data_IF_795228335454
#
_entry.id   IF_795228335454
#
_cell.length_a   1.000
_cell.length_b   1.000
_cell.length_c   1.000
_cell.angle_alpha   90.00
_cell.angle_beta   90.00
_cell.angle_gamma   90.00
#
_symmetry.space_group_name_H-M   'P 1'
#
loop_
_entity.id
_entity.type
_entity.pdbx_description
1 polymer ?
#
# COMPACT_ATOMS: atom_id res chain seq x y z
N UNK A 1 -3.30 -26.49 -5.67
CA UNK A 1 -3.21 -26.99 -4.00
C UNK A 1 -3.59 -25.94 -3.73
N UNK A 2 -4.32 -25.50 -2.01
CA UNK A 2 -4.71 -24.30 -1.51
C UNK A 2 -3.05 -24.13 -0.80
N UNK A 3 -3.09 -23.09 -0.80
CA UNK A 3 -1.56 -22.76 -0.14
C UNK A 3 -2.11 -22.58 1.63
N UNK A 4 -1.03 -23.26 2.36
CA UNK A 4 -1.35 -23.19 4.18
C UNK A 4 -0.75 -22.20 4.64
N UNK A 5 -1.77 -21.11 4.47
CA UNK A 5 -1.93 -19.71 4.74
C UNK A 5 -1.46 -18.92 6.50
N UNK A 6 -1.42 -20.19 7.54
CA UNK A 6 -1.52 -20.63 8.95
C UNK A 6 0.04 -19.79 8.99
N UNK A 7 0.87 -19.78 8.46
CA UNK A 7 2.35 -19.60 8.66
C UNK A 7 2.33 -17.85 8.95
N UNK A 8 1.91 -17.01 7.72
CA UNK A 8 1.78 -16.30 7.15
C UNK A 8 0.61 -14.89 7.76
N UNK A 9 -0.38 -16.09 8.26
CA UNK A 9 -1.08 -15.32 9.06
C UNK A 9 -0.81 -14.88 10.82
N UNK A 10 -0.07 -16.01 11.38
CA UNK A 10 0.10 -15.95 12.08
C UNK A 10 1.98 -15.20 12.49
N UNK A 11 2.37 -15.26 11.72
CA UNK A 11 3.40 -13.94 11.37
C UNK A 11 2.83 -12.48 11.61
N UNK A 12 1.92 -12.47 10.67
CA UNK A 12 0.73 -11.10 10.50
C UNK A 12 0.48 -10.77 12.35
N UNK A 13 -0.01 -11.40 12.87
CA UNK A 13 -0.39 -11.88 14.18
C UNK A 13 0.38 -11.01 15.33
N UNK A 14 1.62 -11.80 15.00
CA UNK A 14 3.04 -11.18 15.87
C UNK A 14 3.65 -10.08 15.50
N UNK A 15 3.42 -9.90 14.36
CA UNK A 15 3.81 -8.33 13.79
C UNK A 15 2.61 -7.60 14.64
N UNK A 16 1.35 -7.34 14.51
CA UNK A 16 0.47 -6.50 15.13
C UNK A 16 0.75 -6.79 16.42
N UNK A 17 0.92 -7.45 16.91
CA UNK A 17 1.46 -7.52 18.56
C UNK A 17 2.76 -6.64 19.07
N UNK A 18 3.75 -7.07 18.09
CA UNK A 18 5.01 -6.21 17.93
C UNK A 18 4.70 -4.71 17.97
N UNK A 19 4.14 -4.19 17.06
CA UNK A 19 4.09 -2.82 16.70
C UNK A 19 3.14 -2.20 17.73
N UNK A 20 2.13 -2.77 18.57
CA UNK A 20 1.16 -2.59 19.52
C UNK A 20 2.58 -2.28 20.51
N UNK A 21 3.28 -2.91 21.37
CA UNK A 21 3.91 -2.84 22.22
C UNK A 21 5.38 -2.21 21.50
N UNK A 22 5.60 -1.70 20.44
CA UNK A 22 6.53 -0.66 19.51
C UNK A 22 5.76 0.86 19.74
N UNK A 23 4.69 0.73 20.10
CA UNK A 23 4.02 2.28 19.88
C UNK A 23 2.76 2.58 21.43
N UNK A 24 2.98 1.50 22.18
CA UNK A 24 2.22 1.87 23.77
C UNK A 24 2.74 2.85 24.15
N UNK A 25 1.61 3.38 24.98
CA UNK A 25 2.24 5.41 25.51
C UNK A 25 2.56 6.24 24.40
N UNK A 26 2.29 5.76 23.31
CA UNK A 26 2.68 6.97 22.35
C UNK A 26 1.68 8.12 22.82
N UNK A 27 2.18 9.07 22.53
CA UNK A 27 1.30 10.36 22.57
C UNK A 27 0.74 11.46 21.36
N UNK A 28 0.40 12.05 20.53
CA UNK A 28 0.31 13.08 19.88
C UNK A 28 1.43 14.12 20.83
N UNK A 29 2.08 15.27 20.09
CA UNK A 29 2.72 16.26 21.22
C UNK A 29 1.70 17.07 22.01
N UNK A 30 2.49 17.65 23.04
CA UNK A 30 1.38 18.50 24.02
C UNK A 30 0.85 20.01 23.28
N UNK A 31 2.00 20.09 22.77
CA UNK A 31 1.47 21.66 21.90
C UNK A 31 1.11 21.89 20.41
N UNK A 32 0.81 20.93 20.09
CA UNK A 32 0.16 20.37 19.08
C UNK A 32 -0.86 21.11 18.87
N UNK A 33 -1.03 22.53 18.40
CA UNK A 33 -2.45 23.34 18.31
C UNK A 33 -3.14 22.97 16.96
N UNK A 34 -4.51 23.00 17.46
CA UNK A 34 -5.25 22.08 16.13
C UNK A 34 -6.62 23.30 16.43
N UNK A 35 -7.35 23.37 14.80
CA UNK A 35 -8.54 24.35 14.89
C UNK A 35 -9.60 23.45 15.12
N UNK A 36 -10.27 23.61 16.17
CA UNK A 36 -11.48 22.67 16.46
C UNK A 36 -12.68 23.04 15.06
N UNK A 37 -12.32 23.61 13.88
CA UNK A 37 -12.94 23.82 13.01
C UNK A 37 -12.36 22.95 11.88
N UNK A 38 -11.50 22.18 11.94
CA UNK A 38 -10.83 21.09 10.75
C UNK A 38 -10.94 20.26 11.61
N UNK A 39 -10.52 19.82 12.85
CA UNK A 39 -9.74 18.49 13.41
C UNK A 39 -10.89 17.65 14.52
N UNK A 40 -12.04 18.61 14.78
CA UNK A 40 -13.18 18.10 15.61
C UNK A 40 -12.22 18.85 17.04
N UNK A 41 -13.71 18.23 18.27
CA UNK A 41 -13.73 19.42 19.54
C UNK A 41 -12.71 19.16 20.34
N UNK A 42 -12.14 19.97 21.42
CA UNK A 42 -11.19 19.79 21.91
C UNK A 42 -10.73 18.47 23.35
N UNK A 43 -12.30 17.71 23.60
CA UNK A 43 -12.34 17.09 23.84
C UNK A 43 -11.79 15.90 23.15
N UNK A 44 -12.17 15.97 21.95
CA UNK A 44 -11.61 14.74 21.14
C UNK A 44 -10.34 14.47 20.80
N UNK A 45 -9.42 16.01 20.91
CA UNK A 45 -8.04 16.37 20.54
C UNK A 45 -7.33 15.87 22.24
N UNK A 46 -7.88 15.74 22.91
CA UNK A 46 -7.34 15.63 24.26
C UNK A 46 -7.15 13.99 24.64
N UNK A 47 -7.95 13.22 23.42
CA UNK A 47 -7.40 11.84 23.47
C UNK A 47 -6.17 11.14 22.76
N UNK A 48 -5.69 12.36 21.78
CA UNK A 48 -4.68 11.96 21.53
C UNK A 48 -3.31 12.38 22.07
N UNK A 49 -3.54 13.07 23.32
CA UNK A 49 -2.83 13.19 24.61
C UNK A 49 -2.73 12.42 25.25
N UNK A 50 -3.86 11.83 25.21
CA UNK A 50 -4.01 10.33 26.30
C UNK A 50 -3.52 9.20 25.56
N UNK A 51 -2.29 8.47 26.04
CA UNK A 51 -1.67 7.13 25.44
C UNK A 51 -2.66 6.01 25.82
N UNK A 52 -2.84 5.43 24.57
CA UNK A 52 -3.75 3.82 24.96
C UNK A 52 -5.17 3.89 24.87
N UNK A 53 -5.91 4.62 24.80
CA UNK A 53 -7.62 5.39 24.17
C UNK A 53 -8.13 4.77 23.04
N UNK A 54 -8.59 3.49 22.97
CA UNK A 54 -9.05 3.75 21.52
C UNK A 54 -9.77 5.03 21.16
N UNK A 55 -9.64 5.75 19.71
CA UNK A 55 -10.51 6.53 19.22
C UNK A 55 -11.89 6.03 18.51
N UNK A 56 -12.57 7.25 18.85
CA UNK A 56 -13.76 7.01 17.34
C UNK A 56 -13.51 6.72 16.00
N UNK A 57 -14.03 5.97 15.39
CA UNK A 57 -13.57 6.01 13.78
C UNK A 57 -13.58 7.09 13.11
N UNK A 58 -14.08 8.08 13.47
CA UNK A 58 -14.60 9.38 12.46
C UNK A 58 -12.50 10.27 13.14
N UNK A 59 -12.76 10.48 14.03
CA UNK A 59 -11.31 10.61 15.02
C UNK A 59 -10.20 9.99 14.20
N UNK A 60 -9.94 8.87 14.50
CA UNK A 60 -8.88 7.47 13.77
C UNK A 60 -8.97 8.21 12.75
N UNK A 61 -10.36 8.32 11.49
CA UNK A 61 -9.91 8.96 10.17
C UNK A 61 -9.36 9.88 9.81
N UNK A 62 -9.69 11.14 10.47
CA UNK A 62 -8.94 12.25 10.59
C UNK A 62 -7.62 12.27 10.63
N UNK A 63 -7.20 11.39 11.64
CA UNK A 63 -5.88 11.99 12.40
C UNK A 63 -4.89 10.97 11.50
N UNK A 64 -5.03 9.78 10.52
CA UNK A 64 -3.70 9.68 9.42
C UNK A 64 -4.17 10.62 8.61
N UNK A 65 -5.36 10.73 7.86
CA UNK A 65 -5.91 11.32 6.48
C UNK A 65 -5.62 13.08 6.59
N UNK A 66 -5.77 13.71 7.55
CA UNK A 66 -5.50 14.92 7.33
C UNK A 66 -4.43 15.44 7.20
N UNK A 67 -4.32 16.70 6.10
CA UNK A 67 -2.60 17.01 5.57
C UNK A 67 -1.99 18.18 6.64
N UNK A 68 -2.87 18.54 7.31
CA UNK A 68 -2.21 19.69 7.92
C UNK A 68 -1.79 19.88 9.82
N UNK A 69 -1.25 18.15 9.95
CA UNK A 69 -0.93 18.42 11.42
C UNK A 69 0.97 18.88 11.33
N UNK A 70 0.86 19.58 11.93
CA UNK A 70 2.70 20.37 12.20
C UNK A 70 3.63 19.13 12.78
N UNK A 71 3.13 17.89 13.54
CA UNK A 71 3.78 16.71 13.65
C UNK A 71 3.18 15.45 13.17
N UNK A 72 2.67 15.62 11.90
CA UNK A 72 2.50 14.16 11.39
C UNK A 72 2.49 12.27 11.63
N UNK A 73 4.07 12.52 12.48
CA UNK A 73 4.97 11.93 12.75
C UNK A 73 4.06 11.19 14.13
N UNK A 74 4.21 12.59 15.25
CA UNK A 74 3.52 12.30 16.25
C UNK A 74 2.12 11.43 16.52
N UNK A 75 1.22 12.16 15.66
CA UNK A 75 -0.35 11.59 15.79
C UNK A 75 -0.16 10.13 14.97
N UNK A 76 0.51 10.00 13.92
CA UNK A 76 0.65 8.32 13.22
C UNK A 76 1.32 7.29 14.20
N UNK A 77 2.07 7.70 14.71
CA UNK A 77 3.09 6.92 16.18
C UNK A 77 1.58 6.71 17.21
N UNK A 78 0.86 7.65 17.62
CA UNK A 78 -0.49 7.47 18.75
C UNK A 78 -1.32 6.45 17.98
N UNK A 79 -1.77 6.41 17.03
CA UNK A 79 -2.76 5.83 16.27
C UNK A 79 -2.41 4.13 15.63
N UNK A 80 -1.33 4.62 15.39
CA UNK A 80 -0.49 3.54 14.35
C UNK A 80 -1.30 2.12 15.33
N UNK A 81 -1.40 1.43 16.56
CA UNK A 81 -2.10 0.35 16.78
C UNK A 81 -3.21 0.08 16.76
N UNK A 82 -4.16 0.90 16.72
CA UNK A 82 -5.63 0.88 16.42
C UNK A 82 -5.32 0.70 15.28
N UNK A 83 -4.59 1.65 14.34
CA UNK A 83 -4.89 1.74 12.99
C UNK A 83 -4.71 0.41 12.24
N UNK A 84 -3.28 -0.20 12.51
CA UNK A 84 -3.42 -1.49 11.71
C UNK A 84 -4.26 -2.75 11.94
N UNK A 85 -4.90 -2.67 13.11
CA UNK A 85 -5.95 -3.45 12.93
C UNK A 85 -6.84 -3.01 12.27
N UNK A 86 -7.61 -2.38 12.40
CA UNK A 86 -8.79 -1.68 11.26
C UNK A 86 -8.01 -1.80 10.18
N UNK A 87 -6.69 -1.25 9.47
CA UNK A 87 -6.38 -1.76 8.11
C UNK A 87 -6.34 -2.94 8.23
N UNK A 88 -5.76 -4.14 8.39
CA UNK A 88 -6.23 -5.34 8.55
C UNK A 88 -7.23 -6.18 8.13
N UNK A 89 -8.24 -5.44 8.69
CA UNK A 89 -9.25 -5.55 8.90
C UNK A 89 -10.56 -5.14 7.80
N UNK A 90 -9.60 -4.29 6.43
CA UNK A 90 -10.05 -3.59 5.64
C UNK A 90 -11.48 -2.73 6.09
N UNK A 91 -11.27 -2.03 7.28
CA UNK A 91 -12.84 -1.43 7.48
C UNK A 91 -12.21 0.41 7.41
N UNK A 92 -10.84 0.38 6.55
CA UNK A 92 -10.44 1.53 6.46
C UNK A 92 -10.89 2.21 4.60
N UNK A 93 -11.59 3.13 4.65
CA UNK A 93 -12.19 3.61 3.10
C UNK A 93 -11.23 5.35 2.91
N UNK A 94 -10.38 5.18 2.12
CA UNK A 94 -9.61 5.88 1.44
C UNK A 94 -10.99 7.27 0.80
N UNK A 95 -10.35 7.69 0.25
CA UNK A 95 -11.25 8.42 -0.43
C UNK A 95 -10.62 8.21 -2.04
N UNK A 96 -10.05 8.23 -2.56
CA UNK A 96 -8.94 7.73 -3.85
C UNK A 96 -8.59 6.47 -3.83
N UNK A 97 -8.20 5.82 -3.09
CA UNK A 97 -7.22 4.45 -2.71
C UNK A 97 -6.33 4.22 -1.22
N UNK A 98 -5.77 3.26 -1.23
CA UNK A 98 -4.85 2.78 -0.52
C UNK A 98 -3.89 3.29 -0.27
N UNK A 99 -3.58 4.03 -1.33
CA UNK A 99 -1.77 4.86 -1.32
C UNK A 99 -2.10 5.65 -0.73
N UNK A 100 -3.35 6.22 -0.45
CA UNK A 100 -3.48 7.64 0.58
C UNK A 100 -3.01 7.12 1.83
N UNK A 101 -2.60 5.94 2.44
CA UNK A 101 -2.53 5.45 3.29
C UNK A 101 -0.83 5.45 3.55
N UNK A 102 -0.62 4.87 2.21
CA UNK A 102 1.19 4.67 2.13
C UNK A 102 1.41 6.31 2.19
N UNK A 103 0.80 7.23 1.70
CA UNK A 103 1.26 8.92 1.87
C UNK A 103 1.09 9.35 3.70
N UNK A 104 0.36 8.59 3.97
CA UNK A 104 0.17 8.76 5.22
C UNK A 104 1.50 8.28 6.06
N UNK A 105 1.80 7.26 6.16
CA UNK A 105 3.34 6.89 6.42
C UNK A 105 4.63 7.70 5.80
N UNK A 106 4.37 8.28 4.48
CA UNK A 106 5.49 8.59 4.28
C UNK A 106 6.07 10.05 4.96
N UNK A 107 4.29 10.67 4.92
CA UNK A 107 4.60 12.12 5.47
C UNK A 107 5.17 12.07 7.21
N UNK A 108 5.15 11.07 7.65
CA UNK A 108 5.27 10.37 9.07
C UNK A 108 6.72 10.10 9.19
N UNK A 109 7.31 10.06 8.21
CA UNK A 109 9.23 9.79 8.39
C UNK A 109 9.36 8.56 9.01
N UNK A 110 8.57 7.31 8.98
CA UNK A 110 8.33 6.11 9.50
C UNK A 110 9.65 5.57 9.50
N UNK A 111 10.71 5.80 8.37
CA UNK A 111 11.88 5.25 8.60
C UNK A 111 12.82 5.79 9.32
N UNK A 112 12.71 6.98 9.88
CA UNK A 112 13.67 7.84 10.14
C UNK A 112 13.04 7.58 11.68
N UNK A 113 12.23 6.89 12.68
CA UNK A 113 11.85 6.58 13.89
C UNK A 113 12.73 5.73 14.64
N UNK A 114 12.99 6.10 15.30
CA UNK A 114 13.64 5.22 16.30
C UNK A 114 13.72 3.57 15.57
N UNK A 115 15.14 2.62 15.78
CA UNK A 115 15.10 1.79 15.56
C UNK A 115 13.78 0.71 15.98
N UNK A 116 13.68 0.87 17.08
CA UNK A 116 12.20 -0.26 17.57
C UNK A 116 11.24 -0.13 16.84
N UNK A 117 10.84 1.40 16.42
CA UNK A 117 9.58 1.68 16.28
C UNK A 117 9.51 1.28 14.50
N UNK A 118 10.37 1.94 13.47
CA UNK A 118 11.18 1.59 12.31
C UNK A 118 11.12 0.27 12.01
N UNK A 119 11.37 -0.54 12.75
CA UNK A 119 11.58 -2.48 12.45
C UNK A 119 10.21 -3.01 12.38
N UNK A 120 9.65 -2.20 13.85
CA UNK A 120 8.48 -2.67 13.65
C UNK A 120 7.33 -2.34 12.45
N UNK A 121 7.06 -1.15 12.34
CA UNK A 121 6.71 -0.76 11.23
C UNK A 121 6.70 -1.34 9.45
N UNK A 122 8.01 -1.65 9.91
CA UNK A 122 8.71 -2.83 8.05
C UNK A 122 8.11 -4.17 8.39
N UNK A 123 8.12 -4.60 9.39
CA UNK A 123 7.52 -6.35 9.88
C UNK A 123 6.35 -6.23 9.83
N UNK A 124 5.13 -5.08 9.88
CA UNK A 124 4.00 -5.38 10.02
C UNK A 124 3.73 -5.16 8.41
N UNK A 125 3.84 -4.58 7.60
CA UNK A 125 3.90 -4.22 6.33
C UNK A 125 4.18 -5.44 5.44
N UNK A 126 5.58 -6.04 5.52
CA UNK A 126 5.92 -6.96 5.23
C UNK A 126 5.08 -8.39 5.59
N UNK A 127 4.62 -8.70 7.05
CA UNK A 127 4.31 -9.55 7.07
C UNK A 127 2.22 -9.50 6.46
N UNK A 128 1.87 -8.72 6.46
CA UNK A 128 0.45 -7.89 5.98
C UNK A 128 0.83 -8.65 4.47
N UNK A 129 1.79 -7.95 3.83
CA UNK A 129 1.66 -7.83 1.99
C UNK A 129 2.01 -9.76 1.76
N UNK A 130 2.83 -10.48 2.83
CA UNK A 130 2.84 -11.36 2.28
C UNK A 130 1.77 -12.50 2.22
N UNK A 131 1.14 -12.39 3.64
CA UNK A 131 0.09 -12.69 4.14
C UNK A 131 -1.67 -12.42 3.21
N UNK A 132 -1.49 -11.54 2.62
CA UNK A 132 -2.50 -11.20 1.18
C UNK A 132 -2.41 -11.50 -0.18
N UNK A 133 -0.79 -11.43 -0.01
CA UNK A 133 -0.46 -12.27 -1.69
C UNK A 133 -1.03 -14.30 -1.90
N UNK A 134 -1.36 -14.90 -0.71
CA UNK A 134 -1.86 -16.09 -0.32
C UNK A 134 -3.16 -16.20 0.03
N UNK A 135 -3.51 -15.42 0.52
CA UNK A 135 -4.89 -15.29 0.55
C UNK A 135 -5.85 -15.10 -0.62
N UNK A 136 -6.54 -16.05 -0.77
CA UNK A 136 -7.56 -16.20 -2.19
C UNK A 136 -8.57 -14.61 -1.60
N UNK A 137 -8.60 -14.10 -0.93
CA UNK A 137 -9.79 -12.95 -0.73
C UNK A 137 -9.46 -12.07 0.16
N UNK A 138 -8.65 -11.43 0.67
CA UNK A 138 -8.12 -10.12 1.40
C UNK A 138 -8.73 -9.05 1.25
N UNK A 139 -8.53 -8.99 2.47
CA UNK A 139 -9.54 -7.28 3.03
C UNK A 139 -9.33 -7.04 2.26
N UNK A 140 -8.24 -6.44 1.76
CA UNK A 140 -7.66 -5.29 1.06
C UNK A 140 -7.59 -6.04 -0.28
N UNK A 141 -7.56 -5.64 -1.69
CA UNK A 141 -7.16 -5.57 -2.97
C UNK A 141 -5.69 -5.75 -2.73
N UNK A 142 -4.89 -6.64 -3.80
CA UNK A 142 -3.58 -6.56 -3.49
C UNK A 142 -2.91 -5.51 -4.42
N UNK A 143 -3.51 -5.22 -5.20
CA UNK A 143 -2.78 -4.12 -6.21
C UNK A 143 -3.35 -2.64 -5.00
N UNK A 144 -3.93 -2.77 -4.83
CA UNK A 144 -4.50 -1.55 -3.35
C UNK A 144 -3.35 -1.88 -2.09
N UNK A 145 -3.10 -2.76 -1.96
CA UNK A 145 -2.20 -2.98 -0.89
C UNK A 145 -0.63 -3.04 -1.44
N UNK A 146 -0.49 -2.93 -2.75
CA UNK A 146 1.28 -2.64 -2.94
C UNK A 146 1.09 -1.16 -3.08
N UNK A 147 0.17 -0.22 -3.81
CA UNK A 147 0.09 1.23 -3.73
C UNK A 147 0.66 1.56 -2.69
N UNK A 148 -0.23 1.13 -1.24
CA UNK A 148 0.08 1.61 0.22
C UNK A 148 1.41 1.12 0.71
N UNK A 149 2.11 0.08 0.23
CA UNK A 149 3.63 -0.38 0.52
C UNK A 149 4.62 0.19 -0.17
N UNK A 150 4.10 0.54 -1.52
CA UNK A 150 5.38 1.49 -2.37
C UNK A 150 5.23 2.64 -2.00
N UNK A 151 4.26 3.58 -1.93
CA UNK A 151 3.64 4.72 -1.39
C UNK A 151 4.33 5.00 0.37
N UNK A 152 4.20 4.13 1.37
CA UNK A 152 4.92 4.15 2.57
C UNK A 152 6.31 4.12 2.43
N UNK A 153 6.78 2.87 1.85
CA UNK A 153 8.07 3.11 1.51
C UNK A 153 9.34 3.69 0.56
N UNK A 154 8.45 4.98 -0.41
CA UNK A 154 8.99 5.89 -1.63
C UNK A 154 9.64 4.69 -2.67
N UNK A 155 9.37 3.15 -2.34
CA UNK A 155 9.78 2.27 -3.51
C UNK A 155 8.90 1.08 -3.18
N UNK A 156 8.93 0.34 -4.74
CA UNK A 156 8.07 -0.96 -5.28
C UNK A 156 9.21 -2.00 -5.30
N UNK A 157 10.68 -2.08 -4.88
CA UNK A 157 11.40 -2.69 -5.00
C UNK A 157 11.23 -4.45 -3.61
N UNK A 158 10.92 -4.08 -2.67
CA UNK A 158 11.27 -4.33 -1.64
C UNK A 158 9.64 -5.52 -1.61
N UNK A 159 8.67 -5.31 -1.90
CA UNK A 159 7.06 -5.98 -2.34
C UNK A 159 7.47 -6.56 -3.34
N UNK A 160 7.92 -6.08 -4.70
CA UNK A 160 7.72 -6.93 -6.03
C UNK A 160 8.79 -8.39 -5.57
N UNK A 161 9.91 -8.18 -4.89
CA UNK A 161 11.16 -9.06 -4.58
C UNK A 161 10.10 -10.30 -4.01
N UNK A 162 9.36 -9.90 -2.87
CA UNK A 162 8.16 -10.95 -2.50
C UNK A 162 7.40 -11.71 -3.08
N UNK A 163 7.25 -10.68 -4.21
CA UNK A 163 5.72 -11.27 -4.86
C UNK A 163 6.63 -12.17 -5.67
N UNK A 164 8.23 -11.90 -6.32
CA UNK A 164 8.53 -12.87 -7.10
C UNK A 164 8.90 -14.10 -6.87
N UNK A 165 8.84 -13.73 -5.41
CA UNK A 165 9.26 -15.30 -4.26
C UNK A 165 8.35 -16.33 -4.44
N UNK A 166 7.49 -15.55 -4.78
CA UNK A 166 6.11 -16.73 -4.89
C UNK A 166 5.58 -17.43 -5.61
N UNK A 167 6.05 -18.35 -6.25
CA UNK A 167 5.36 -19.32 -7.45
C UNK A 167 4.10 -20.40 -6.67
N UNK A 168 3.21 -19.12 -6.77
CA UNK A 168 1.68 -20.12 -6.48
C UNK A 168 0.60 -19.60 -6.81
N UNK A 169 -1.01 -20.59 -7.79
CA UNK A 169 -2.01 -19.89 -8.04
C UNK A 169 -2.20 -18.78 -7.69
N UNK A 170 -2.52 -18.36 -6.68
CA UNK A 170 -2.78 -17.21 -5.85
C UNK A 170 -2.15 -16.17 -6.30
N UNK A 171 -1.47 -16.24 -6.09
CA UNK A 171 -0.52 -14.71 -6.32
C UNK A 171 -0.41 -14.96 -7.70
N UNK A 172 -0.24 -15.82 -8.54
CA UNK A 172 -0.95 -15.09 -10.03
C UNK A 172 -1.93 -14.77 -9.99
N UNK A 173 -3.25 -15.10 -9.51
CA UNK A 173 -4.19 -14.55 -9.74
C UNK A 173 -4.36 -12.89 -9.54
N UNK A 174 -3.99 -13.00 -8.43
CA UNK A 174 -3.75 -11.58 -8.11
C UNK A 174 -2.97 -10.63 -8.76
N UNK A 175 -1.79 -11.46 -9.45
CA UNK A 175 -1.00 -10.47 -10.73
C UNK A 175 -2.03 -10.00 -11.93
N UNK A 176 -2.35 -11.24 -12.41
CA UNK A 176 -3.67 -10.83 -13.19
C UNK A 176 -4.92 -9.65 -12.73
N UNK A 177 -5.05 -9.97 -11.46
CA UNK A 177 -5.81 -8.41 -11.11
C UNK A 177 -5.42 -7.25 -10.85
N UNK A 178 -4.14 -7.12 -10.58
CA UNK A 178 -3.21 -5.75 -10.36
C UNK A 178 -3.22 -5.62 -11.83
N UNK A 179 -2.58 -5.98 -13.10
CA UNK A 179 -2.35 -5.97 -14.11
C UNK A 179 -3.24 -5.12 -14.90
N UNK A 180 -4.62 -5.95 -14.93
CA UNK A 180 -6.03 -5.40 -15.48
C UNK A 180 -6.04 -3.90 -14.52
N UNK A 181 -6.25 -3.90 -13.22
CA UNK A 181 -6.17 -2.50 -12.25
C UNK A 181 -5.08 -1.36 -12.82
N UNK A 182 -4.25 -1.98 -13.76
CA UNK A 182 -2.92 -0.97 -13.82
C UNK A 182 -2.77 -0.81 -15.03
N UNK A 183 -3.26 -1.22 -16.12
CA UNK A 183 -2.68 -1.48 -17.72
C UNK A 183 -2.95 -0.21 -18.00
N UNK A 184 -4.35 0.27 -17.65
CA UNK A 184 -4.40 2.30 -18.20
C UNK A 184 -3.40 2.76 -17.82
N UNK A 185 -3.01 3.19 -16.74
CA UNK A 185 -1.86 4.39 -16.37
C UNK A 185 -0.69 4.22 -16.95
N UNK A 186 0.00 2.59 -16.51
CA UNK A 186 0.98 2.01 -17.35
C UNK A 186 1.26 2.26 -18.69
N UNK A 187 -0.19 2.17 -19.25
CA UNK A 187 0.07 2.27 -20.98
C UNK A 187 0.22 3.73 -21.38
N UNK A 188 -0.02 4.44 -20.10
CA UNK A 188 -0.38 6.10 -20.27
C UNK A 188 1.02 6.80 -20.43
N UNK A 189 2.00 5.88 -19.46
CA UNK A 189 3.61 6.49 -19.05
C UNK A 189 2.91 7.19 -17.81
N UNK A 190 1.85 6.64 -17.00
CA UNK A 190 1.86 7.34 -16.11
C UNK A 190 1.86 6.04 -14.70
N UNK A 191 2.05 6.13 -13.30
CA UNK A 191 1.66 5.71 -12.29
C UNK A 191 0.57 5.15 -12.19
N UNK A 192 -0.22 4.19 -11.69
CA UNK A 192 -1.15 3.53 -11.35
C UNK A 192 -2.34 4.08 -10.39
N UNK A 193 -1.66 5.15 -9.67
CA UNK A 193 -2.06 5.79 -8.40
C UNK A 193 -1.25 6.85 -8.24
N UNK A 194 -1.69 7.74 -8.11
CA UNK A 194 -1.74 9.42 -7.74
C UNK A 194 -0.54 9.10 -6.81
N UNK A 195 1.21 9.00 -7.02
CA UNK A 195 2.41 9.54 -5.91
C UNK A 195 2.05 10.87 -5.05
N UNK A 196 2.64 11.16 -3.88
CA UNK A 196 2.97 11.96 -3.11
C UNK A 196 3.86 12.61 -3.88
N UNK A 197 4.99 12.83 -4.65
CA UNK A 197 5.84 13.30 -5.31
C UNK A 197 6.44 13.09 -6.81
N UNK A 198 6.72 13.69 -7.94
CA UNK A 198 6.56 13.46 -9.14
C UNK A 198 7.72 12.44 -9.39
N UNK A 199 9.08 13.06 -8.12
CA UNK A 199 10.13 11.86 -8.70
C UNK A 199 9.72 10.52 -7.91
N UNK A 200 8.97 10.86 -6.94
CA UNK A 200 8.61 9.15 -6.27
C UNK A 200 7.89 8.69 -7.65
N UNK A 201 7.15 9.12 -7.99
CA UNK A 201 5.98 8.55 -9.52
C UNK A 201 7.13 8.10 -10.42
N UNK A 202 8.45 8.61 -11.23
CA UNK A 202 8.89 8.14 -12.04
C UNK A 202 9.73 7.16 -11.67
N UNK A 203 10.06 6.68 -10.61
CA UNK A 203 10.97 6.15 -10.05
C UNK A 203 10.27 4.37 -9.65
N UNK A 204 8.99 5.19 -9.01
CA UNK A 204 7.60 3.75 -8.52
C UNK A 204 7.72 2.91 -9.83
N UNK A 205 7.09 3.98 -10.75
CA UNK A 205 6.45 3.91 -12.27
C UNK A 205 7.76 2.65 -13.05
N UNK A 206 8.83 3.49 -12.80
CA UNK A 206 10.27 2.64 -13.22
C UNK A 206 10.29 0.65 -12.80
N UNK A 207 10.27 0.76 -11.56
CA UNK A 207 10.04 -0.93 -11.11
C UNK A 207 9.54 -1.11 -11.00
N UNK A 208 8.00 -0.91 -11.29
CA UNK A 208 6.81 -1.64 -11.16
C UNK A 208 6.67 -2.46 -12.88
N UNK A 209 7.07 -1.27 -13.90
CA UNK A 209 6.90 -1.48 -15.24
C UNK A 209 7.71 -2.46 -15.89
N UNK A 210 9.00 -2.51 -14.82
CA UNK A 210 10.36 -3.55 -15.48
C UNK A 210 10.40 -4.65 -14.95
N UNK A 211 9.29 -4.53 -13.88
CA UNK A 211 9.17 -5.88 -13.10
C UNK A 211 8.00 -6.68 -14.01
N UNK A 212 6.97 -5.92 -14.59
CA UNK A 212 5.59 -6.76 -15.21
C UNK A 212 6.13 -6.91 -16.48
N UNK A 213 7.15 -6.13 -16.99
CA UNK A 213 7.81 -6.73 -18.23
C UNK A 213 8.37 -8.16 -18.23
N UNK A 214 8.97 -8.30 -17.35
CA UNK A 214 10.33 -9.21 -16.73
C UNK A 214 9.23 -10.81 -16.45
N UNK A 215 8.98 -10.74 -15.46
CA UNK A 215 7.72 -11.55 -14.67
C UNK A 215 6.41 -12.08 -15.13
N UNK A 216 5.51 -10.87 -15.16
CA UNK A 216 4.49 -11.45 -15.47
C UNK A 216 3.62 -12.19 -16.93
N UNK A 217 5.10 -11.87 -18.20
CA UNK A 217 4.41 -12.89 -18.88
C UNK A 217 4.54 -14.89 -18.95
N UNK A 218 5.83 -15.13 -18.31
CA UNK A 218 5.90 -16.39 -17.79
C UNK A 218 4.90 -16.77 -16.53
N UNK A 219 4.18 -16.14 -15.89
CA UNK A 219 3.25 -16.10 -15.22
C UNK A 219 1.33 -16.47 -15.83
N UNK A 220 1.57 -15.31 -16.37
CA UNK A 220 0.17 -15.34 -16.86
C UNK A 220 -0.04 -16.40 -18.34
N UNK A 221 0.71 -16.82 -19.37
CA UNK A 221 0.84 -17.41 -20.10
C UNK A 221 0.30 -18.45 -20.22
N UNK A 222 -0.08 -19.58 -19.07
CA UNK A 222 -0.77 -20.61 -18.44
C UNK A 222 -1.91 -20.40 -18.36
N UNK A 223 -2.13 -19.11 -18.06
CA UNK A 223 -3.81 -19.18 -17.21
C UNK A 223 -4.47 -18.73 -18.37
N UNK A 224 -6.09 -19.22 -18.97
CA UNK A 224 -7.02 -18.82 -19.80
C UNK A 224 -7.67 -17.44 -19.39
N UNK A 225 -7.65 -16.55 -20.77
CA UNK A 225 -8.21 -15.35 -20.28
C UNK A 225 -7.20 -14.37 -20.39
N UNK A 226 -6.11 -14.59 -19.98
CA UNK A 226 -5.09 -13.59 -19.89
C UNK A 226 -4.37 -13.02 -21.27
N UNK A 227 -4.07 -13.57 -22.43
CA UNK A 227 -3.75 -13.05 -23.63
C UNK A 227 -3.77 -11.18 -24.15
N UNK A 228 -5.03 -10.80 -23.68
CA UNK A 228 -5.34 -9.66 -23.52
C UNK A 228 -4.13 -9.01 -22.98
N UNK A 229 -4.48 -9.31 -21.20
CA UNK A 229 -3.23 -8.69 -20.34
C UNK A 229 -2.01 -8.58 -20.68
N UNK A 230 -0.92 -10.30 -21.40
CA UNK A 230 -0.29 -10.12 -22.12
C UNK A 230 0.26 -9.05 -23.13
N UNK A 231 -0.83 -9.00 -24.04
CA UNK A 231 -0.63 -8.17 -25.31
C UNK A 231 -0.18 -6.20 -24.16
N UNK A 232 -1.20 -6.22 -23.77
CA UNK A 232 -1.02 -5.58 -22.96
C UNK A 232 0.15 -4.51 -21.90
N UNK A 233 0.61 -5.98 -21.62
CA UNK A 233 2.18 -6.25 -20.71
C UNK A 233 3.17 -5.54 -21.70
N UNK A 234 2.81 -6.21 -23.38
CA UNK A 234 4.57 -6.68 -23.88
C UNK A 234 4.05 -4.60 -24.33
N UNK A 235 2.60 -4.11 -24.52
CA UNK A 235 2.86 -2.48 -25.05
C UNK A 235 3.69 -1.77 -24.05
N UNK A 236 3.39 -1.72 -22.59
CA UNK A 236 4.08 -1.44 -21.71
C UNK A 236 5.36 -1.28 -21.75
N UNK A 237 5.98 -2.83 -21.83
CA UNK A 237 7.44 -2.93 -22.49
C UNK A 237 8.51 -2.08 -23.88
N UNK A 238 7.39 -1.10 -24.56
CA UNK A 238 7.69 -0.94 -25.41
C UNK A 238 7.83 0.60 -25.32
N UNK A 239 8.67 1.37 -26.37
CA UNK A 239 8.83 3.02 -26.10
C UNK A 239 8.28 3.81 -27.52
N UNK A 240 8.34 5.10 -27.34
CA UNK A 240 8.06 5.80 -27.83
C UNK A 240 6.85 5.29 -29.27
N UNK A 241 7.05 5.76 -30.79
CA UNK A 241 6.33 5.32 -31.77
C UNK A 241 5.48 3.51 -31.30
N UNK A 242 6.85 2.75 -31.17
CA UNK A 242 6.66 1.31 -31.60
C UNK A 242 5.54 0.85 -30.64
N UNK A 243 5.14 1.79 -29.07
CA UNK A 243 4.27 1.32 -28.74
C UNK A 243 2.74 1.94 -29.46
N UNK A 244 2.79 3.32 -29.38
CA UNK A 244 1.23 4.39 -29.85
C UNK A 244 0.99 3.70 -31.08
N UNK A 245 1.93 3.34 -32.37
CA UNK A 245 1.75 2.79 -33.31
C UNK A 245 1.53 1.51 -33.38
N UNK A 246 1.23 0.84 -32.30
CA UNK A 246 1.88 -1.01 -32.28
C UNK A 246 -0.46 -1.24 -32.96
N UNK A 247 -0.63 -1.71 -34.45
CA UNK A 247 -1.87 -2.49 -34.35
C UNK A 247 -2.93 -2.57 -33.19
N UNK A 248 -2.03 -3.32 -32.08
CA UNK A 248 -2.84 -4.15 -31.42
C UNK A 248 -3.06 -2.95 -29.97
N UNK A 249 -2.72 -1.54 -30.15
CA UNK A 249 -3.06 -0.24 -29.44
C UNK A 249 -4.43 -0.56 -28.82
N UNK A 250 -4.82 -0.23 -27.20
CA UNK A 250 -6.50 -0.27 -27.13
C UNK A 250 -6.89 0.94 -27.30
N UNK A 251 -8.25 0.94 -28.68
CA UNK A 251 -8.77 1.61 -29.34
C UNK A 251 -8.73 1.60 -30.88
N UNK A 252 -7.22 0.88 -31.43
CA UNK A 252 -6.94 0.85 -32.36
C UNK A 252 -8.26 0.14 -33.29
N UNK A 253 -8.61 0.77 -33.94
CA UNK A 253 -9.86 0.35 -34.83
C UNK A 253 -9.27 0.22 -36.25
N UNK A 254 -9.55 -0.76 -36.99
CA UNK A 254 -9.11 -1.68 -38.67
C UNK A 254 -9.95 -0.46 -39.53
#
# INVERSE_FOLDING_TARGET
>A
MRPDTTPTRLRLDLALSRLADAFSGMTARADEIQCACHWGSPAELALLKAPDVPLAPDLLRRTWDAPDWADHGAVLRRILPQFAGVLVGGEVEPAFGMYEVGRSFARGHWQLWPTRQSSAVREFLHAWWAHSLLDPAPAVPVHELFALCAEASSTAVPWLAVWESLDDEVADRHLAEAVTAWEYGLLGDQLPWDAWDDEDESGLRGELTTWLVRHAPTRLHTREGCGTLLHRIRLIGLSGPARWEDPHWPGHRY
#
